data_IF_070916472840
#
_entry.id   IF_070916472840
#
_cell.length_a   1.000
_cell.length_b   1.000
_cell.length_c   1.000
_cell.angle_alpha   90.00
_cell.angle_beta   90.00
_cell.angle_gamma   90.00
#
_symmetry.space_group_name_H-M   'P 1'
#
loop_
_entity.id
_entity.type
_entity.pdbx_description
1 polymer ?
#
# COMPACT_ATOMS: atom_id res chain seq x y z
N UNK A 1 -15.14 27.41 -2.18
CA UNK A 1 -14.33 27.43 -1.58
C UNK A 1 -12.76 27.94 -2.81
N UNK A 2 -12.84 29.40 -3.00
CA UNK A 2 -12.12 29.67 -4.16
C UNK A 2 -10.40 29.23 -3.31
N UNK A 3 -9.32 29.01 -4.73
CA UNK A 3 -7.74 28.91 -4.16
C UNK A 3 -7.37 29.81 -3.25
N UNK A 4 -8.31 30.81 -2.85
CA UNK A 4 -7.57 32.37 -2.17
C UNK A 4 -7.94 31.59 -1.02
N UNK A 5 -8.78 31.07 -0.01
CA UNK A 5 -9.43 30.83 1.25
C UNK A 5 -8.31 29.87 1.91
N UNK A 6 -7.19 29.85 1.53
CA UNK A 6 -6.02 28.90 2.52
C UNK A 6 -5.93 29.95 3.59
N UNK A 7 -5.91 29.41 4.72
CA UNK A 7 -5.83 29.20 6.02
C UNK A 7 -4.59 28.97 6.09
N UNK A 8 -3.41 29.58 7.01
CA UNK A 8 -2.02 29.34 7.36
C UNK A 8 -2.70 28.27 7.99
N UNK A 9 -1.35 26.67 7.98
CA UNK A 9 -1.49 25.81 8.38
C UNK A 9 -0.61 25.85 9.48
N UNK A 10 -1.15 25.21 10.86
CA UNK A 10 -0.45 25.34 12.10
C UNK A 10 0.24 23.95 12.87
N UNK A 11 1.32 23.36 13.05
CA UNK A 11 1.19 22.01 13.56
C UNK A 11 1.02 22.62 14.58
N UNK A 12 0.49 20.96 15.30
CA UNK A 12 0.39 21.05 16.61
C UNK A 12 0.92 20.01 17.16
N UNK A 13 1.67 18.97 16.60
CA UNK A 13 2.48 18.01 17.32
C UNK A 13 3.19 17.66 16.29
N UNK A 14 4.85 17.55 16.29
CA UNK A 14 5.58 16.85 15.46
C UNK A 14 6.07 15.11 16.34
N UNK A 15 6.11 14.23 15.28
CA UNK A 15 6.97 12.81 15.70
C UNK A 15 8.08 12.73 14.59
N UNK A 16 8.52 11.41 14.69
CA UNK A 16 9.24 11.44 13.92
C UNK A 16 8.90 11.07 12.30
N UNK A 17 8.10 10.95 11.87
CA UNK A 17 7.30 10.37 11.08
C UNK A 17 6.38 10.94 10.59
N UNK A 18 5.51 11.40 11.48
CA UNK A 18 4.08 12.05 11.15
C UNK A 18 4.11 13.66 11.66
N UNK A 19 3.55 14.49 11.26
CA UNK A 19 3.26 15.83 11.73
C UNK A 19 1.55 15.88 11.48
N UNK A 20 1.39 16.38 12.82
CA UNK A 20 -0.58 16.82 13.34
C UNK A 20 -0.21 17.89 12.74
N UNK A 21 -1.20 18.85 11.97
CA UNK A 21 -1.63 20.26 11.50
C UNK A 21 -2.81 20.35 11.60
N UNK A 22 -3.29 21.60 11.96
CA UNK A 22 -4.58 22.55 11.83
C UNK A 22 -4.58 23.71 10.79
N UNK A 23 -5.45 23.30 9.56
CA UNK A 23 -5.70 24.42 8.77
C UNK A 23 -6.76 25.40 9.41
N UNK A 24 -6.85 26.00 10.07
CA UNK A 24 -8.17 27.00 10.02
C UNK A 24 -9.17 26.11 10.68
N UNK A 25 -8.93 25.63 11.76
CA UNK A 25 -10.29 24.30 12.12
C UNK A 25 -10.38 23.15 12.27
N UNK A 26 -9.48 22.59 10.97
CA UNK A 26 -9.55 20.86 10.31
C UNK A 26 -7.98 20.71 10.66
N UNK A 27 -8.33 19.44 11.61
CA UNK A 27 -6.77 19.14 12.41
C UNK A 27 -6.71 17.75 11.11
N UNK A 28 -5.63 17.33 10.85
CA UNK A 28 -5.07 16.38 9.88
C UNK A 28 -3.36 16.12 10.12
N UNK A 29 -3.05 14.85 9.32
CA UNK A 29 -1.88 14.35 10.04
C UNK A 29 -1.50 14.46 8.29
N UNK A 30 -0.06 14.97 8.19
CA UNK A 30 0.95 14.56 6.74
C UNK A 30 2.22 14.32 7.61
N UNK A 31 2.77 13.80 6.47
CA UNK A 31 4.14 12.57 5.79
C UNK A 31 4.83 13.37 5.51
N UNK A 32 5.66 13.66 6.13
CA UNK A 32 6.93 15.09 5.01
C UNK A 32 7.65 14.32 4.44
N UNK A 33 8.31 13.01 4.81
CA UNK A 33 9.82 12.24 4.32
C UNK A 33 9.06 11.54 3.58
N UNK A 34 8.23 11.24 2.81
CA UNK A 34 7.52 10.85 1.80
C UNK A 34 6.92 11.37 0.81
N UNK A 35 7.41 10.76 -0.73
CA UNK A 35 6.62 11.34 -2.15
C UNK A 35 5.21 10.57 -2.22
N UNK A 36 4.92 9.60 -1.24
CA UNK A 36 3.60 8.50 -1.80
C UNK A 36 3.60 7.47 -1.51
N UNK A 37 2.59 7.07 -1.68
CA UNK A 37 2.72 5.44 -1.02
C UNK A 37 2.31 4.71 -2.73
N UNK A 38 3.16 3.05 -2.94
CA UNK A 38 2.79 2.35 -3.67
C UNK A 38 1.97 1.27 -3.07
N UNK A 39 1.21 0.69 -4.06
CA UNK A 39 0.01 -0.26 -3.85
C UNK A 39 0.47 -1.23 -5.13
N UNK A 40 0.76 -2.86 -5.29
CA UNK A 40 0.62 -3.59 -6.12
C UNK A 40 0.09 -4.39 -6.45
N UNK A 41 -0.81 -4.79 -7.38
CA UNK A 41 -1.51 -5.78 -8.12
C UNK A 41 -0.90 -6.70 -8.54
N UNK A 42 -0.40 -8.11 -8.20
CA UNK A 42 -0.05 -8.98 -8.50
C UNK A 42 -0.52 -10.22 -8.42
N UNK A 43 -0.30 -10.39 -9.84
CA UNK A 43 -0.67 -12.11 -9.90
C UNK A 43 0.10 -12.85 -10.86
N UNK A 44 0.21 -13.98 -10.64
CA UNK A 44 1.18 -15.10 -11.19
C UNK A 44 0.66 -15.53 -12.13
N UNK A 45 1.50 -15.77 -13.20
CA UNK A 45 1.17 -16.94 -14.66
C UNK A 45 0.03 -18.21 -13.59
N UNK A 46 0.19 -18.72 -13.27
CA UNK A 46 -1.30 -19.74 -12.72
C UNK A 46 -2.38 -18.98 -12.28
N UNK A 47 -2.17 -17.74 -12.05
CA UNK A 47 -3.54 -16.92 -11.83
C UNK A 47 -3.99 -16.82 -10.57
N UNK A 48 -2.61 -16.64 -9.34
CA UNK A 48 -2.57 -16.01 -8.23
C UNK A 48 -2.46 -15.18 -7.67
N UNK A 49 -3.44 -14.16 -7.35
CA UNK A 49 -3.49 -13.07 -6.25
C UNK A 49 -2.14 -13.32 -5.17
N UNK A 50 -1.15 -12.53 -5.27
CA UNK A 50 -0.02 -12.58 -4.51
C UNK A 50 -0.67 -11.37 -2.91
N UNK A 51 -0.86 -11.71 -2.31
CA UNK A 51 -0.84 -10.99 -0.63
C UNK A 51 -0.10 -11.01 0.04
N UNK A 52 0.31 -9.95 1.25
CA UNK A 52 0.89 -9.89 2.47
C UNK A 52 -0.19 -9.92 3.39
N UNK A 53 0.71 -10.77 4.51
CA UNK A 53 -0.05 -10.44 5.76
C UNK A 53 0.97 -9.90 6.82
N UNK A 54 0.86 -8.89 7.52
CA UNK A 54 1.34 -7.90 8.57
C UNK A 54 0.63 -7.78 9.79
N UNK A 55 1.42 -7.05 10.82
CA UNK A 55 0.89 -6.52 12.10
C UNK A 55 1.25 -5.35 12.18
N UNK A 56 -0.37 -4.35 12.08
CA UNK A 56 -0.64 -3.20 11.54
C UNK A 56 -0.69 -2.28 13.19
N UNK A 57 0.03 -2.19 13.81
CA UNK A 57 0.29 -1.36 15.08
C UNK A 57 -1.24 -0.52 15.16
N UNK A 58 -1.30 0.33 14.51
CA UNK A 58 -2.20 1.23 14.57
C UNK A 58 -3.66 0.93 14.56
N UNK A 59 -3.55 -0.79 14.17
CA UNK A 59 -5.30 -1.61 14.48
C UNK A 59 -5.04 -2.37 15.13
N UNK A 60 -4.12 -3.17 16.05
CA UNK A 60 -3.60 -3.78 16.59
C UNK A 60 -4.00 -5.28 16.30
N UNK A 61 -3.64 -5.84 15.30
CA UNK A 61 -4.07 -6.63 14.22
C UNK A 61 -2.81 -6.95 12.94
N UNK A 62 -3.19 -7.96 12.51
CA UNK A 62 -2.78 -8.69 11.40
C UNK A 62 -3.56 -8.40 10.50
N UNK A 63 -2.88 -8.05 9.23
CA UNK A 63 -4.09 -7.25 7.95
C UNK A 63 -3.15 -8.26 6.94
N UNK A 64 -4.42 -8.73 6.00
CA UNK A 64 -4.28 -9.21 4.50
C UNK A 64 -4.29 -7.80 4.03
N UNK A 65 -3.54 -7.92 2.86
CA UNK A 65 -3.02 -6.62 2.42
C UNK A 65 -2.55 -6.85 0.78
N UNK A 66 -2.50 -5.68 -0.06
CA UNK A 66 -1.76 -6.02 -0.91
C UNK A 66 -0.30 -5.44 -1.24
N UNK A 67 0.23 -6.01 -1.68
CA UNK A 67 2.22 -5.60 -1.06
C UNK A 67 2.18 -4.07 -1.41
N UNK A 68 2.83 -3.49 -0.67
CA UNK A 68 2.70 -1.98 -0.39
C UNK A 68 3.51 -1.32 0.08
N UNK A 69 4.02 -0.29 -0.14
CA UNK A 69 5.17 0.36 0.76
C UNK A 69 5.44 2.13 0.38
N UNK A 70 6.52 2.73 1.49
CA UNK A 70 6.13 4.35 1.22
C UNK A 70 7.36 4.85 0.03
N UNK A 71 7.17 5.73 -0.44
CA UNK A 71 8.63 6.28 -1.71
C UNK A 71 9.29 7.03 -0.97
N UNK A 72 9.99 7.18 -0.58
CA UNK A 72 11.51 8.20 -0.52
C UNK A 72 11.95 7.64 1.33
N UNK A 73 11.04 7.33 1.62
CA UNK A 73 11.73 6.80 3.28
C UNK A 73 12.88 6.42 3.37
N UNK A 74 13.53 5.85 2.55
CA UNK A 74 14.54 5.04 2.60
C UNK A 74 15.94 6.37 2.68
N UNK A 75 16.77 6.67 3.71
CA UNK A 75 17.67 7.48 3.83
C UNK A 75 18.64 7.75 2.52
N UNK A 76 19.03 8.47 1.47
CA UNK A 76 19.48 8.13 0.17
C UNK A 76 18.81 7.86 -1.00
N UNK A 77 17.42 7.33 -0.60
CA UNK A 77 16.90 7.39 -1.99
C UNK A 77 15.29 8.71 -1.71
N UNK A 78 15.82 10.05 -1.47
CA UNK A 78 14.78 11.10 -1.42
C UNK A 78 13.81 10.89 -2.83
N UNK A 79 14.93 10.52 -4.15
CA UNK A 79 14.35 10.49 -5.48
C UNK A 79 13.85 9.57 -5.99
N UNK A 80 13.99 8.78 -5.34
CA UNK A 80 13.12 7.13 -5.74
C UNK A 80 11.87 7.44 -6.63
N UNK A 81 11.75 7.25 -7.45
CA UNK A 81 10.40 7.06 -8.68
C UNK A 81 9.25 6.10 -8.03
N UNK A 82 8.35 6.35 -8.38
CA UNK A 82 6.58 5.72 -7.66
C UNK A 82 7.24 4.09 -8.40
N UNK A 83 7.46 3.90 -9.12
CA UNK A 83 7.86 2.60 -10.27
C UNK A 83 8.70 1.91 -9.70
N UNK A 84 9.76 2.42 -9.38
CA UNK A 84 11.17 2.08 -8.58
C UNK A 84 10.94 1.73 -7.12
N UNK A 85 10.21 2.29 -6.23
CA UNK A 85 9.74 1.96 -5.23
C UNK A 85 8.59 0.79 -5.17
N UNK A 86 7.56 0.68 -6.08
CA UNK A 86 6.71 -0.74 -6.25
C UNK A 86 7.32 -2.04 -6.94
N UNK A 87 8.36 -1.29 -7.85
CA UNK A 87 9.26 -2.57 -7.93
C UNK A 87 9.88 -3.43 -6.73
N UNK A 88 10.73 -2.24 -5.67
CA UNK A 88 11.39 -2.97 -4.34
C UNK A 88 10.42 -3.28 -3.79
N UNK A 89 9.54 -2.43 -3.31
CA UNK A 89 8.45 -3.28 -2.23
C UNK A 89 7.80 -4.63 -2.82
N UNK A 90 7.59 -4.93 -4.23
CA UNK A 90 7.11 -6.16 -4.60
C UNK A 90 8.15 -7.19 -4.47
N UNK A 91 9.49 -7.12 -4.49
CA UNK A 91 10.57 -7.59 -4.31
C UNK A 91 11.08 -8.19 -3.08
N UNK A 92 11.32 -7.45 -2.05
CA UNK A 92 11.14 -7.14 -0.62
C UNK A 92 10.62 -7.79 0.12
N UNK A 93 8.71 -7.61 0.14
CA UNK A 93 8.04 -7.75 0.70
C UNK A 93 7.33 -9.47 -0.04
N UNK A 94 7.51 -10.08 -1.06
CA UNK A 94 6.68 -10.87 -2.10
C UNK A 94 8.08 -12.01 -2.19
N UNK A 95 9.28 -11.61 -2.82
CA UNK A 95 9.83 -12.07 -3.97
C UNK A 95 9.72 -12.39 -5.27
N UNK A 96 8.75 -11.41 -5.59
CA UNK A 96 8.32 -11.53 -6.74
C UNK A 96 9.01 -10.29 -7.42
N UNK A 97 9.23 -10.36 -9.01
CA UNK A 97 10.14 -9.10 -9.80
C UNK A 97 8.90 -9.29 -10.70
N UNK A 98 8.41 -7.70 -11.23
CA UNK A 98 7.65 -7.85 -12.92
C UNK A 98 8.42 -7.46 -13.64
N UNK A 99 7.86 -7.90 -14.99
CA UNK A 99 8.69 -7.25 -16.17
C UNK A 99 8.35 -5.74 -16.37
N UNK A 100 6.93 -5.43 -15.99
CA UNK A 100 6.28 -4.31 -16.36
C UNK A 100 5.08 -3.71 -15.09
N UNK A 101 5.62 -2.92 -14.59
CA UNK A 101 4.88 -1.75 -13.96
C UNK A 101 3.75 -1.14 -14.27
N UNK A 102 2.16 -1.46 -14.43
CA UNK A 102 1.84 -0.07 -15.22
C UNK A 102 0.74 0.89 -13.90
N UNK A 103 0.94 1.67 -13.90
CA UNK A 103 -0.40 2.94 -13.31
C UNK A 103 -1.46 2.02 -13.55
N UNK A 104 -2.20 1.82 -12.73
CA UNK A 104 -4.17 1.45 -12.67
C UNK A 104 -4.55 2.81 -12.26
N UNK A 105 -4.17 3.24 -11.25
CA UNK A 105 -5.04 4.87 -10.39
C UNK A 105 -3.88 5.30 -9.27
N UNK A 106 -4.43 6.98 -8.94
CA UNK A 106 -3.67 7.77 -8.75
C UNK A 106 -5.05 8.79 -7.68
N UNK A 107 -4.43 8.47 -6.42
CA UNK A 107 -5.72 9.46 -5.49
C UNK A 107 -5.64 9.33 -3.99
N UNK A 108 -6.05 10.09 -3.38
CA UNK A 108 -5.92 10.64 -2.08
C UNK A 108 -6.69 9.15 -1.18
N UNK A 109 -5.69 8.75 0.08
CA UNK A 109 -6.34 7.25 0.09
C UNK A 109 -7.10 7.69 1.67
N UNK A 110 -7.80 8.55 2.16
CA UNK A 110 -7.83 8.64 3.64
C UNK A 110 -8.53 10.77 3.51
N UNK A 111 -8.94 10.90 2.73
CA UNK A 111 -9.04 12.74 2.61
C UNK A 111 -9.37 13.76 3.78
N UNK A 112 -10.05 12.40 4.59
CA UNK A 112 -10.73 13.27 6.07
C UNK A 112 -9.28 13.68 7.14
N UNK A 113 -8.37 12.99 7.24
CA UNK A 113 -7.42 12.78 8.28
C UNK A 113 -5.90 12.91 7.34
N UNK A 114 -5.40 12.55 6.51
CA UNK A 114 -4.33 12.37 5.77
C UNK A 114 -4.14 12.95 4.32
N UNK A 115 -3.17 14.03 4.06
CA UNK A 115 -2.54 14.05 2.40
C UNK A 115 -2.29 13.28 1.72
N UNK A 116 -2.39 12.28 2.22
CA UNK A 116 -1.40 11.06 1.72
C UNK A 116 -1.95 10.61 -0.19
N UNK A 117 -1.43 10.62 -0.64
CA UNK A 117 -1.54 10.15 -2.02
C UNK A 117 -1.04 8.40 -2.12
N UNK A 118 -2.09 7.35 -2.50
CA UNK A 118 -1.82 6.20 -3.26
C UNK A 118 -1.91 5.70 -4.62
N UNK A 119 -0.67 5.10 -5.09
CA UNK A 119 -0.29 4.86 -6.31
C UNK A 119 -0.92 3.63 -6.85
N UNK A 120 -1.81 2.99 -7.29
CA UNK A 120 -2.05 1.78 -7.62
C UNK A 120 -1.27 1.27 -9.01
N UNK A 121 -0.28 0.11 -8.48
CA UNK A 121 0.00 -0.20 -10.09
C UNK A 121 -0.21 -1.72 -10.22
N UNK A 122 -0.43 -2.53 -11.18
CA UNK A 122 -0.25 -3.58 -11.75
C UNK A 122 1.04 -3.89 -12.31
N UNK A 123 1.54 -5.52 -11.47
CA UNK A 123 2.66 -6.27 -11.49
C UNK A 123 2.45 -6.98 -12.88
N UNK A 124 2.91 -7.41 -13.92
CA UNK A 124 2.77 -7.71 -14.91
C UNK A 124 4.24 -8.56 -15.61
N UNK A 125 4.24 -10.37 -16.00
CA UNK A 125 5.00 -10.91 -16.34
C UNK A 125 5.91 -11.04 -14.57
N UNK A 126 5.09 -12.08 -13.71
CA UNK A 126 6.14 -12.32 -12.84
C UNK A 126 6.86 -13.23 -12.12
N UNK A 127 8.08 -13.31 -11.97
CA UNK A 127 9.27 -14.15 -11.58
C UNK A 127 9.87 -13.88 -10.24
N UNK A 128 9.58 -15.15 -9.90
CA UNK A 128 10.27 -15.93 -8.92
C UNK A 128 11.92 -15.39 -8.31
N UNK A 129 12.11 -14.18 -7.87
CA UNK A 129 13.53 -14.02 -7.61
C UNK A 129 14.50 -13.91 -6.08
N UNK A 130 13.13 -14.29 -5.14
CA UNK A 130 13.78 -14.58 -3.79
C UNK A 130 12.77 -15.13 -3.36
N UNK A 131 12.96 -14.92 -1.27
CA UNK A 131 11.46 -15.79 -0.52
C UNK A 131 11.42 -14.92 -0.28
N UNK A 132 10.89 -13.18 -0.10
CA UNK A 132 9.78 -12.00 0.36
C UNK A 132 10.19 -12.24 1.79
N UNK A 133 8.92 -11.71 2.51
CA UNK A 133 9.26 -11.52 3.89
C UNK A 133 9.04 -10.10 4.68
N UNK A 134 10.29 -9.56 3.61
CA UNK A 134 9.84 -8.11 3.91
C UNK A 134 11.66 -7.70 4.53
N UNK A 135 11.87 -6.82 5.31
CA UNK A 135 13.23 -6.14 5.90
C UNK A 135 13.34 -7.02 7.25
N UNK A 136 14.42 -6.69 7.86
CA UNK A 136 14.66 -6.87 9.20
C UNK A 136 13.97 -6.78 10.10
N UNK A 137 13.30 -5.45 10.31
CA UNK A 137 12.38 -5.01 11.17
C UNK A 137 10.78 -5.30 10.51
N UNK A 138 10.56 -6.04 9.76
CA UNK A 138 9.50 -6.77 9.18
C UNK A 138 9.19 -7.74 9.28
N UNK A 139 7.30 -8.18 9.73
CA UNK A 139 7.07 -10.07 9.78
C UNK A 139 6.22 -10.22 9.02
N UNK A 140 6.46 -10.21 7.68
CA UNK A 140 5.27 -10.47 6.84
C UNK A 140 5.18 -12.03 6.38
N UNK A 141 4.29 -12.13 5.91
CA UNK A 141 3.89 -13.30 5.65
C UNK A 141 2.99 -13.74 4.33
N UNK A 142 3.47 -14.09 3.02
CA UNK A 142 3.24 -14.17 1.48
C UNK A 142 1.87 -15.08 1.56
N UNK A 143 1.40 -14.63 0.92
CA UNK A 143 -0.21 -15.82 0.38
C UNK A 143 -0.13 -15.64 -1.00
N UNK A 144 0.00 -16.99 -1.76
CA UNK A 144 -0.62 -16.95 -3.48
C UNK A 144 -1.63 -17.37 -3.56
N UNK A 145 -2.97 -16.97 -3.46
CA UNK A 145 -4.48 -17.07 -3.87
C UNK A 145 -5.29 -17.18 -4.98
N UNK A 146 -5.48 -18.15 -5.61
CA UNK A 146 -6.20 -18.48 -6.89
C UNK A 146 -7.20 -17.00 -6.99
N UNK A 147 -7.33 -16.36 -8.08
CA UNK A 147 -8.13 -15.56 -8.09
C UNK A 147 -9.88 -15.98 -7.64
N UNK A 148 -10.03 -17.56 -8.01
CA UNK A 148 -11.10 -17.59 -7.67
C UNK A 148 -11.95 -17.97 -6.33
N UNK A 149 -10.97 -18.05 -5.38
CA UNK A 149 -10.76 -18.66 -4.28
C UNK A 149 -10.35 -17.30 -3.12
N UNK A 150 -10.10 -15.93 -3.98
CA UNK A 150 -9.87 -14.81 -3.12
C UNK A 150 -10.92 -14.39 -2.11
N UNK A 151 -12.41 -14.29 -2.59
CA UNK A 151 -13.37 -13.95 -1.48
C UNK A 151 -13.49 -14.80 -0.48
N UNK A 152 -12.88 -16.16 -0.84
CA UNK A 152 -13.49 -17.25 0.42
C UNK A 152 -12.16 -17.10 1.00
N UNK A 153 -11.01 -16.89 0.65
CA UNK A 153 -9.64 -16.91 1.70
C UNK A 153 -9.63 -15.85 2.81
N UNK A 154 -10.25 -14.34 1.83
CA UNK A 154 -10.48 -13.15 3.00
C UNK A 154 -11.32 -13.07 3.76
N UNK A 155 -12.48 -13.86 3.17
CA UNK A 155 -13.56 -14.44 4.47
C UNK A 155 -13.40 -15.40 5.59
N UNK A 156 -12.20 -15.95 5.31
CA UNK A 156 -12.11 -17.17 6.32
C UNK A 156 -10.92 -16.29 7.07
N UNK A 157 -10.24 -15.49 6.65
CA UNK A 157 -8.94 -14.83 7.39
C UNK A 157 -9.63 -13.45 8.68
N UNK A 158 -10.60 -13.21 7.74
CA UNK A 158 -11.33 -12.31 8.97
C UNK A 158 -12.35 -13.34 10.15
N UNK A 159 -12.25 -14.11 9.57
CA UNK A 159 -13.36 -14.94 10.65
C UNK A 159 -12.44 -15.45 11.95
N UNK A 160 -11.08 -15.66 11.29
CA UNK A 160 -10.23 -15.62 12.46
C UNK A 160 -9.75 -14.47 13.06
N UNK A 161 -10.11 -13.27 12.99
CA UNK A 161 -9.68 -11.81 13.59
C UNK A 161 -9.00 -11.45 13.20
N UNK A 162 -8.50 -11.42 11.77
CA UNK A 162 -7.78 -10.76 10.47
C UNK A 162 -8.18 -9.33 10.36
N UNK A 163 -7.32 -8.48 9.90
CA UNK A 163 -8.09 -7.45 9.30
C UNK A 163 -7.63 -7.48 7.56
N UNK A 164 -8.81 -7.01 6.74
CA UNK A 164 -8.62 -7.45 5.63
C UNK A 164 -9.13 -5.64 4.77
N UNK A 165 -7.85 -5.24 4.34
CA UNK A 165 -7.63 -4.26 4.14
C UNK A 165 -8.93 -3.63 2.63
N UNK A 166 -9.28 -2.76 2.25
CA UNK A 166 -10.25 -2.59 1.67
C UNK A 166 -9.45 -2.50 -0.18
N UNK A 167 -8.17 -1.92 0.16
CA UNK A 167 -7.39 -1.28 -1.22
C UNK A 167 -7.35 -3.02 -2.22
N UNK A 168 -7.44 -4.52 -1.80
CA UNK A 168 -7.66 -5.55 -2.42
C UNK A 168 -8.46 -5.18 -3.45
N UNK A 169 -10.00 -4.96 -2.70
CA UNK A 169 -10.80 -4.95 -3.77
C UNK A 169 -10.99 -3.77 -5.05
N UNK A 170 -10.46 -2.68 -4.40
CA UNK A 170 -10.13 -1.37 -5.16
C UNK A 170 -9.05 -2.24 -6.76
N UNK A 171 -7.93 -2.68 -6.60
CA UNK A 171 -7.39 -2.85 -6.89
C UNK A 171 -7.77 -4.29 -7.93
N UNK A 172 -8.26 -4.70 -7.34
CA UNK A 172 -8.96 -6.24 -7.99
C UNK A 172 -9.83 -5.27 -9.15
N UNK A 173 -10.61 -4.70 -8.80
CA UNK A 173 -11.64 -3.93 -9.49
C UNK A 173 -11.33 -2.85 -10.52
N UNK A 174 -9.72 -2.45 -10.46
CA UNK A 174 -8.93 -1.50 -11.62
C UNK A 174 -8.52 -2.54 -12.27
N UNK A 175 -7.16 -3.53 -11.87
CA UNK A 175 -7.07 -4.29 -12.93
C UNK A 175 -8.36 -5.30 -13.65
N UNK A 176 -9.31 -4.71 -13.17
CA UNK A 176 -10.25 -5.89 -14.24
C UNK A 176 -10.00 -7.35 -13.97
N UNK A 177 -9.66 -7.41 -13.14
CA UNK A 177 -9.66 -9.02 -12.22
C UNK A 177 -10.95 -9.44 -11.98
N UNK A 178 -11.65 -10.20 -12.62
CA UNK A 178 -12.97 -10.40 -11.78
C UNK A 178 -12.98 -11.63 -10.51
N UNK A 179 -13.45 -11.43 -9.64
CA UNK A 179 -13.63 -12.25 -8.64
C UNK A 179 -14.97 -12.85 -9.16
N UNK A 180 -14.92 -14.15 -8.77
CA UNK A 180 -16.14 -14.60 -9.07
C UNK A 180 -17.27 -14.91 -8.23
#
# INVERSE_FOLDING_TARGET
MSENDKKPVRVLAQGRYLTLVDEGGWEYVVRPTISGIVVIVAVTDEGKLVLVEQYRRAVHKRVIELPAGLVGDIDGQQGESMVDAATRELEEETGHRAAEMALLFQGPIAVGISDEVVHIYEARGLSRVGAGGGDETEDITVHEVPLAEVNAFLAAQSAKGLGVDPKIFAGLFLARLNLP
#
